data_IF_395542781539
#
_entry.id   IF_395542781539
#
_cell.length_a   1.000
_cell.length_b   1.000
_cell.length_c   1.000
_cell.angle_alpha   90.00
_cell.angle_beta   90.00
_cell.angle_gamma   90.00
#
_symmetry.space_group_name_H-M   'P 1'
#
loop_
_entity.id
_entity.type
_entity.pdbx_description
1 polymer ?
#
# COMPACT_ATOMS: atom_id res chain seq x y z
N UNK A 1 -33.90 -8.62 -4.37
CA UNK A 1 -34.13 -9.79 -4.30
C UNK A 1 -33.96 -10.03 -2.60
N UNK A 2 -34.50 -10.88 -1.73
CA UNK A 2 -34.35 -11.10 -0.35
C UNK A 2 -32.86 -11.23 -0.21
N UNK A 3 -32.04 -11.82 -0.97
CA UNK A 3 -30.36 -12.52 -0.74
C UNK A 3 -29.93 -11.24 -0.46
N UNK A 4 -29.77 -10.07 -1.40
CA UNK A 4 -29.45 -9.07 -1.75
C UNK A 4 -29.45 -8.13 0.05
N UNK A 5 -30.73 -7.83 0.41
CA UNK A 5 -30.76 -6.92 1.71
C UNK A 5 -30.33 -7.81 2.30
N UNK A 6 -29.99 -9.24 2.94
CA UNK A 6 -29.18 -10.32 3.82
C UNK A 6 -28.11 -9.97 3.79
N UNK A 7 -27.16 -9.99 2.54
CA UNK A 7 -26.08 -9.11 2.02
C UNK A 7 -25.84 -7.86 2.84
N UNK A 8 -26.74 -6.92 2.49
CA UNK A 8 -26.74 -5.33 3.15
C UNK A 8 -26.20 -5.74 4.46
N UNK A 9 -27.53 -6.10 5.32
CA UNK A 9 -27.69 -5.93 6.72
C UNK A 9 -26.25 -6.70 7.46
N UNK A 10 -25.36 -7.75 6.39
CA UNK A 10 -24.51 -8.40 6.84
C UNK A 10 -23.20 -7.73 7.06
N UNK A 11 -22.93 -6.61 6.03
CA UNK A 11 -21.76 -5.96 5.50
C UNK A 11 -21.92 -4.43 5.46
N UNK A 12 -22.97 -3.72 5.31
CA UNK A 12 -23.42 -2.39 4.94
C UNK A 12 -23.81 -1.62 6.49
N UNK A 13 -24.37 -2.57 7.59
CA UNK A 13 -24.81 -2.30 8.72
C UNK A 13 -23.61 -1.45 9.44
N UNK A 14 -24.13 -0.67 10.08
CA UNK A 14 -22.63 0.37 10.98
C UNK A 14 -21.76 -0.76 12.29
N UNK A 15 -23.11 -2.08 12.87
CA UNK A 15 -22.13 -2.60 13.28
C UNK A 15 -21.39 -3.68 12.53
N UNK A 16 -22.00 -4.08 11.56
CA UNK A 16 -21.18 -5.03 10.43
C UNK A 16 -19.32 -4.28 10.08
N UNK A 17 -19.50 -3.24 10.30
CA UNK A 17 -18.56 -2.03 9.65
C UNK A 17 -17.52 -2.90 9.23
N UNK A 18 -18.26 -2.86 7.29
CA UNK A 18 -17.92 -3.14 6.27
C UNK A 18 -16.48 -4.22 5.90
N UNK A 19 -16.50 -5.30 7.04
CA UNK A 19 -15.55 -6.46 7.46
C UNK A 19 -15.53 -7.14 6.01
N UNK A 20 -14.48 -8.14 6.12
CA UNK A 20 -13.77 -8.50 4.84
C UNK A 20 -15.07 -9.96 4.42
N UNK A 21 -14.79 -10.17 3.79
CA UNK A 21 -15.72 -11.69 3.27
C UNK A 21 -15.50 -12.53 4.69
N UNK A 22 -14.91 -13.28 5.07
CA UNK A 22 -14.63 -14.15 6.11
C UNK A 22 -15.74 -13.93 6.89
N UNK A 23 -15.81 -12.79 7.40
CA UNK A 23 -16.40 -11.92 8.61
C UNK A 23 -18.19 -11.84 7.97
N UNK A 24 -18.43 -11.51 7.11
CA UNK A 24 -19.52 -11.32 6.23
C UNK A 24 -20.56 -12.82 6.32
N UNK A 25 -19.50 -13.76 5.76
CA UNK A 25 -20.02 -15.25 5.41
C UNK A 25 -20.23 -15.68 7.35
N UNK A 26 -19.53 -15.29 7.69
CA UNK A 26 -19.70 -15.57 9.44
C UNK A 26 -20.97 -15.41 10.23
N UNK A 27 -21.64 -13.80 9.90
CA UNK A 27 -22.87 -13.50 10.09
C UNK A 27 -23.94 -14.02 9.48
N UNK A 28 -23.85 -14.13 8.06
CA UNK A 28 -24.58 -14.99 6.91
C UNK A 28 -24.69 -16.25 7.72
N UNK A 29 -24.08 -17.25 7.76
CA UNK A 29 -23.98 -18.95 8.20
C UNK A 29 -25.02 -18.93 9.81
N UNK A 30 -25.37 -17.39 10.68
CA UNK A 30 -25.92 -17.57 11.71
C UNK A 30 -27.29 -17.53 11.78
N UNK A 31 -27.31 -16.96 10.59
CA UNK A 31 -29.41 -16.95 10.73
C UNK A 31 -29.42 -17.09 9.19
N UNK A 32 -28.81 -18.01 8.20
CA UNK A 32 -29.30 -17.96 6.64
C UNK A 32 -28.27 -18.57 6.08
N UNK A 33 -29.44 -19.47 5.39
CA UNK A 33 -28.23 -20.65 4.04
C UNK A 33 -28.86 -20.25 2.97
N UNK A 34 -28.16 -20.38 2.04
CA UNK A 34 -28.55 -20.73 0.41
C UNK A 34 -27.65 -21.53 -0.01
N UNK A 35 -27.66 -22.32 -1.24
CA UNK A 35 -27.10 -22.80 -2.39
C UNK A 35 -26.10 -21.90 -3.09
N UNK A 36 -24.37 -21.50 -2.93
CA UNK A 36 -23.73 -20.12 -3.31
C UNK A 36 -23.50 -19.26 -2.67
N UNK A 37 -23.98 -19.34 -0.97
CA UNK A 37 -24.10 -18.06 -0.10
C UNK A 37 -22.92 -17.53 0.17
N UNK A 38 -21.43 -17.90 0.43
CA UNK A 38 -20.14 -17.63 0.29
C UNK A 38 -19.42 -16.80 -1.21
N UNK A 39 -20.19 -17.41 -2.15
CA UNK A 39 -19.88 -17.57 -3.49
C UNK A 39 -20.73 -15.56 -3.55
N UNK A 40 -21.85 -15.39 -3.55
CA UNK A 40 -22.95 -14.27 -3.51
C UNK A 40 -21.82 -13.02 -2.29
N UNK A 41 -21.83 -13.35 -1.19
CA UNK A 41 -21.00 -12.85 -0.28
C UNK A 41 -19.77 -12.02 -0.91
N UNK A 42 -18.97 -13.45 -1.56
CA UNK A 42 -17.30 -12.92 -2.02
C UNK A 42 -17.90 -11.97 -2.79
N UNK A 43 -18.78 -11.78 -3.78
CA UNK A 43 -19.08 -11.43 -4.73
C UNK A 43 -19.80 -9.63 -4.36
N UNK A 44 -20.41 -9.85 -3.58
CA UNK A 44 -20.85 -8.49 -2.73
C UNK A 44 -19.82 -7.47 -2.20
N UNK A 45 -19.45 -8.29 -1.58
CA UNK A 45 -17.73 -7.51 -0.70
C UNK A 45 -16.94 -6.86 -1.50
N UNK A 46 -16.48 -7.87 -2.53
CA UNK A 46 -15.89 -7.60 -3.42
C UNK A 46 -15.81 -6.20 -4.71
N UNK A 47 -17.54 -5.83 -4.60
CA UNK A 47 -18.26 -4.93 -5.44
C UNK A 47 -18.36 -3.73 -4.08
N UNK A 48 -19.05 -3.85 -3.57
CA UNK A 48 -18.88 -2.65 -2.46
C UNK A 48 -17.76 -1.75 -2.84
N UNK A 49 -18.12 -0.55 -2.81
CA UNK A 49 -17.64 1.08 -3.24
C UNK A 49 -17.19 1.62 -2.00
N UNK A 50 -17.37 1.67 -0.64
CA UNK A 50 -16.86 2.12 0.43
C UNK A 50 -15.71 1.10 0.49
N UNK A 51 -15.83 -0.10 0.23
CA UNK A 51 -14.64 -1.06 0.43
C UNK A 51 -13.68 -0.65 -0.61
N UNK A 52 -13.97 -0.73 -1.85
CA UNK A 52 -12.93 -0.35 -2.67
C UNK A 52 -12.11 1.13 -3.20
N UNK A 53 -12.71 2.21 -1.99
CA UNK A 53 -12.27 3.50 -2.15
C UNK A 53 -11.33 3.45 -1.08
N UNK A 54 -11.23 2.80 0.23
CA UNK A 54 -10.70 2.90 1.58
C UNK A 54 -9.87 1.93 1.46
N UNK A 55 -9.81 0.25 0.63
CA UNK A 55 -9.09 -0.52 1.02
C UNK A 55 -7.87 -0.78 0.18
N UNK A 56 -6.70 -0.16 0.82
CA UNK A 56 -5.29 -0.32 -0.26
C UNK A 56 -5.51 -1.68 -0.74
N UNK A 57 -4.64 -1.52 -2.11
CA UNK A 57 -4.77 -2.32 -2.43
C UNK A 57 -2.89 -2.94 -2.13
N UNK A 58 -3.33 -4.70 -1.30
CA UNK A 58 -2.42 -5.27 -0.80
C UNK A 58 -1.18 -5.62 -1.50
N UNK A 59 -1.65 -5.74 -3.32
CA UNK A 59 -0.64 -6.17 -3.74
C UNK A 59 0.40 -5.28 -4.07
N UNK A 60 1.49 -5.02 -3.86
CA UNK A 60 2.69 -4.53 -4.13
C UNK A 60 2.83 -4.85 -5.54
N UNK A 61 2.53 -3.60 -6.62
CA UNK A 61 3.02 -3.18 -7.79
C UNK A 61 3.81 -4.27 -7.96
N UNK A 62 4.10 -5.10 -9.27
CA UNK A 62 5.15 -6.00 -9.40
C UNK A 62 6.59 -4.90 -10.36
N UNK A 63 6.93 -4.37 -9.05
CA UNK A 63 8.44 -3.54 -9.22
C UNK A 63 9.63 -4.68 -9.90
N UNK A 64 9.84 -4.77 -10.58
CA UNK A 64 11.00 -5.36 -11.27
C UNK A 64 11.91 -4.02 -10.43
N UNK A 65 12.63 -4.40 -9.68
CA UNK A 65 14.13 -3.25 -9.32
C UNK A 65 14.52 -3.48 -10.90
N UNK A 66 14.90 -2.24 -11.39
CA UNK A 66 15.04 -2.79 -13.12
C UNK A 66 16.82 -3.08 -12.93
N UNK A 67 17.32 -3.83 -13.67
CA UNK A 67 18.87 -4.55 -13.21
C UNK A 67 19.40 -3.39 -13.11
N UNK A 68 20.17 -3.92 -11.89
CA UNK A 68 21.53 -2.77 -11.44
C UNK A 68 22.49 -2.21 -12.53
N UNK A 69 22.75 -1.28 -13.04
CA UNK A 69 23.43 -0.92 -14.02
C UNK A 69 25.22 -1.04 -13.18
N UNK A 70 25.26 -2.01 -14.46
CA UNK A 70 26.82 -2.48 -14.23
C UNK A 70 28.32 -1.15 -13.93
N UNK A 71 28.43 -1.01 -13.10
CA UNK A 71 29.21 0.51 -12.82
C UNK A 71 30.93 -0.46 -12.44
N UNK A 72 31.55 0.45 -13.54
CA UNK A 72 32.80 -0.47 -13.45
C UNK A 72 34.37 0.27 -13.15
N UNK A 73 34.39 1.42 -12.54
CA UNK A 73 34.98 2.41 -12.73
C UNK A 73 34.68 3.44 -11.34
N UNK A 74 35.38 3.94 -10.43
CA UNK A 74 35.10 5.19 -9.80
C UNK A 74 34.86 6.54 -10.38
N UNK A 75 33.51 7.22 -10.04
CA UNK A 75 33.06 8.33 -10.92
C UNK A 75 32.35 8.56 -12.13
N UNK A 76 32.01 7.09 -12.72
CA UNK A 76 31.21 6.81 -13.44
C UNK A 76 29.50 7.17 -13.74
N UNK A 77 29.07 6.70 -12.12
CA UNK A 77 27.61 6.55 -12.22
C UNK A 77 27.72 7.16 -10.56
N UNK A 78 27.24 8.82 -10.08
CA UNK A 78 27.05 9.22 -9.16
C UNK A 78 25.59 9.93 -8.63
N UNK A 79 25.41 9.36 -7.24
CA UNK A 79 24.09 9.74 -6.25
C UNK A 79 23.89 11.04 -5.89
N UNK A 80 23.40 12.07 -5.94
CA UNK A 80 23.59 13.39 -5.69
C UNK A 80 22.36 13.08 -4.69
N UNK A 81 21.94 13.66 -3.53
CA UNK A 81 20.30 14.08 -2.86
C UNK A 81 20.83 15.41 -2.00
N UNK A 82 19.63 16.06 -1.33
CA UNK A 82 19.91 17.34 -0.92
C UNK A 82 18.82 16.64 0.70
N UNK A 83 19.92 17.08 1.77
CA UNK A 83 19.35 16.56 3.29
C UNK A 83 18.54 18.30 3.94
N UNK A 84 17.95 18.04 4.03
CA UNK A 84 17.45 19.40 4.93
C UNK A 84 15.98 19.63 5.02
N UNK A 85 15.26 20.54 5.47
CA UNK A 85 16.04 21.37 6.14
C UNK A 85 16.34 20.76 7.49
N UNK A 86 17.55 20.98 7.92
CA UNK A 86 18.56 20.79 9.44
C UNK A 86 18.37 22.58 10.39
N UNK A 87 18.51 22.12 11.60
CA UNK A 87 18.79 23.28 12.21
C UNK A 87 20.56 24.25 11.52
N UNK A 88 20.21 25.25 11.54
CA UNK A 88 21.35 26.29 11.06
C UNK A 88 22.30 25.85 11.48
N UNK A 89 23.39 25.87 11.04
CA UNK A 89 24.93 26.11 11.39
C UNK A 89 25.66 26.86 11.68
N UNK A 90 26.79 26.99 12.74
CA UNK A 90 27.45 28.07 12.39
C UNK A 90 27.54 29.31 10.87
N UNK A 91 27.99 28.58 10.24
CA UNK A 91 27.93 28.99 9.06
C UNK A 91 26.77 29.65 8.28
N UNK A 92 25.24 29.23 8.82
CA UNK A 92 23.90 29.18 8.53
C UNK A 92 23.67 28.73 7.42
N UNK A 93 23.89 27.61 7.15
CA UNK A 93 23.54 26.67 6.17
C UNK A 93 22.85 25.80 6.99
N UNK A 94 21.41 25.34 6.34
CA UNK A 94 20.38 24.31 6.69
C UNK A 94 20.15 23.10 5.93
N UNK A 95 21.03 22.82 4.80
CA UNK A 95 20.83 21.79 3.76
C UNK A 95 22.61 21.34 3.45
N UNK A 96 22.29 19.74 3.15
CA UNK A 96 23.73 19.22 3.07
C UNK A 96 23.97 18.93 1.64
N UNK A 97 24.67 19.00 0.61
CA UNK A 97 24.68 18.46 -0.34
C UNK A 97 25.48 17.18 -0.11
N UNK A 98 24.56 15.80 -0.59
CA UNK A 98 25.50 14.60 -0.49
C UNK A 98 25.61 13.71 -1.81
N UNK A 99 26.92 14.10 -2.09
CA UNK A 99 27.66 13.26 -4.05
C UNK A 99 27.97 12.50 -3.12
N UNK A 100 27.94 10.91 -4.24
CA UNK A 100 28.25 9.62 -3.19
C UNK A 100 28.50 8.52 -5.02
N UNK A 101 29.51 8.41 -5.20
CA UNK A 101 30.29 7.66 -6.02
C UNK A 101 29.98 6.56 -5.78
N UNK A 102 28.92 5.77 -7.09
CA UNK A 102 28.19 4.52 -7.10
C UNK A 102 29.06 3.41 -6.62
N UNK A 103 30.13 3.56 -7.54
CA UNK A 103 31.53 2.41 -7.85
C UNK A 103 32.05 2.22 -6.27
N UNK A 104 32.80 3.08 -6.15
CA UNK A 104 33.55 3.17 -4.79
C UNK A 104 33.06 3.71 -3.31
N UNK A 105 31.77 3.87 -3.15
CA UNK A 105 30.85 4.30 -2.21
C UNK A 105 31.18 5.20 -1.17
N UNK A 106 32.12 6.03 -1.83
CA UNK A 106 32.64 7.17 -1.73
C UNK A 106 32.08 8.54 -1.66
N UNK A 107 31.54 9.26 -0.56
CA UNK A 107 30.38 10.39 -0.03
C UNK A 107 31.53 11.53 0.26
N UNK A 108 30.58 12.55 -0.95
CA UNK A 108 31.15 14.12 -0.37
C UNK A 108 30.38 14.80 -0.02
N UNK A 109 30.15 15.10 1.36
CA UNK A 109 28.87 16.13 1.96
C UNK A 109 29.30 17.67 1.84
N UNK A 110 28.84 18.54 1.52
CA UNK A 110 28.92 20.02 1.21
C UNK A 110 28.09 20.54 2.34
#
# INVERSE_FOLDING_TARGET
SQRTQVLADCHDAPAAAHMGVFKTIHRLKQHYFWPGMATDATKYVLRCQTCLANKPEQRLPGGTFGKQRKVTEPWQVISVDIMGPLPRSSNRNRYILAVCDYFSKFCLLH
#
